data_IF_873868618631
#
_entry.id   IF_873868618631
#
_cell.length_a   1.000
_cell.length_b   1.000
_cell.length_c   1.000
_cell.angle_alpha   90.00
_cell.angle_beta   90.00
_cell.angle_gamma   90.00
#
_symmetry.space_group_name_H-M   'P 1'
#
loop_
_entity.id
_entity.type
_entity.pdbx_description
1 polymer ?
#
# COMPACT_ATOMS: atom_id res chain seq x y z
N UNK A 1 -32.31 -18.49 0.75
CA UNK A 1 -31.00 -17.47 0.85
C UNK A 1 -29.80 -17.92 1.61
N UNK A 2 -28.60 -18.41 1.31
CA UNK A 2 -27.64 -18.91 1.97
C UNK A 2 -27.23 -17.71 2.83
N UNK A 3 -27.45 -18.26 4.26
CA UNK A 3 -26.21 -17.09 5.45
C UNK A 3 -24.73 -17.97 4.79
N UNK A 4 -24.38 -17.14 4.84
CA UNK A 4 -22.47 -17.11 4.77
C UNK A 4 -21.87 -17.40 6.34
N UNK A 5 -21.66 -18.56 7.04
CA UNK A 5 -21.12 -19.02 8.23
C UNK A 5 -20.06 -18.35 8.20
N UNK A 6 -19.79 -17.13 8.58
CA UNK A 6 -18.69 -16.23 8.93
C UNK A 6 -17.62 -17.21 10.11
N UNK A 7 -16.56 -18.05 9.64
CA UNK A 7 -15.96 -18.62 10.40
C UNK A 7 -15.34 -17.43 10.77
N UNK A 8 -14.58 -17.36 12.14
CA UNK A 8 -13.54 -16.08 12.36
C UNK A 8 -12.64 -17.07 12.12
N UNK A 9 -11.60 -17.06 11.41
CA UNK A 9 -10.55 -17.67 11.07
C UNK A 9 -9.44 -17.25 12.25
N UNK A 10 -9.17 -18.45 12.20
CA UNK A 10 -7.72 -18.60 13.99
C UNK A 10 -7.08 -17.19 13.68
N UNK A 11 -7.11 -16.46 14.93
CA UNK A 11 -6.18 -15.60 14.60
C UNK A 11 -4.97 -16.20 15.22
N UNK A 12 -4.10 -16.93 14.52
CA UNK A 12 -2.91 -17.12 14.70
C UNK A 12 -1.69 -15.83 15.04
N UNK A 13 -1.71 -15.24 16.22
CA UNK A 13 -0.74 -14.03 16.14
C UNK A 13 0.26 -14.33 15.28
N UNK A 14 0.35 -13.98 14.38
CA UNK A 14 1.49 -13.69 13.31
C UNK A 14 1.55 -12.33 13.36
N UNK A 15 2.86 -12.01 13.70
CA UNK A 15 3.77 -10.15 13.30
C UNK A 15 3.50 -9.85 11.80
N UNK A 16 2.43 -9.04 11.73
CA UNK A 16 1.84 -8.40 10.80
C UNK A 16 2.33 -6.69 11.14
N UNK A 17 2.92 -6.59 9.72
CA UNK A 17 3.41 -5.33 9.16
C UNK A 17 2.41 -4.05 8.48
N UNK A 18 2.12 -3.24 9.35
CA UNK A 18 1.74 -1.91 8.42
C UNK A 18 2.06 -1.71 7.32
N UNK A 19 1.48 -1.03 6.55
CA UNK A 19 1.70 -0.01 5.06
C UNK A 19 2.55 1.53 6.11
N UNK A 20 3.39 1.44 5.41
CA UNK A 20 3.84 2.75 5.22
C UNK A 20 3.48 4.15 5.08
N UNK A 21 2.71 3.86 4.06
CA UNK A 21 1.75 4.84 3.40
C UNK A 21 0.34 4.62 2.88
N UNK A 22 -0.73 4.97 2.42
CA UNK A 22 -1.64 4.67 1.86
C UNK A 22 -1.01 4.40 0.09
N UNK A 23 -0.23 5.48 -0.27
CA UNK A 23 0.24 4.88 -1.67
C UNK A 23 1.18 3.28 -1.89
N UNK A 24 1.96 2.99 -0.55
CA UNK A 24 1.88 1.41 -0.69
C UNK A 24 0.89 0.67 -0.66
N UNK A 25 0.13 0.80 0.26
CA UNK A 25 -1.29 0.05 0.28
C UNK A 25 -1.85 0.54 -1.01
N UNK A 26 -2.18 1.09 -1.48
CA UNK A 26 -3.16 1.09 -2.95
C UNK A 26 -2.41 -0.16 -3.92
N UNK A 27 -0.69 0.74 -4.58
CA UNK A 27 -0.03 -0.06 -5.34
C UNK A 27 -0.32 -1.82 -4.60
N UNK A 28 -0.23 -2.14 -3.42
CA UNK A 28 -0.25 -3.44 -3.12
C UNK A 28 -1.51 -4.17 -3.70
N UNK A 29 -2.35 -3.32 -3.13
CA UNK A 29 -3.65 -3.57 -3.39
C UNK A 29 -4.37 -4.08 -5.23
N UNK A 30 -3.54 -2.94 -6.04
CA UNK A 30 -3.65 -2.99 -7.36
C UNK A 30 -2.91 -4.53 -7.74
N UNK A 31 -2.11 -4.82 -7.09
CA UNK A 31 -1.27 -5.73 -7.59
C UNK A 31 -1.91 -7.22 -7.16
N UNK A 32 -2.08 -7.01 -5.87
CA UNK A 32 -3.26 -8.30 -5.70
C UNK A 32 -4.50 -8.46 -6.66
N UNK A 33 -4.84 -7.44 -7.07
CA UNK A 33 -6.41 -7.24 -8.17
C UNK A 33 -5.52 -8.15 -9.44
N UNK A 34 -4.77 -7.57 -10.01
CA UNK A 34 -3.70 -7.99 -11.33
C UNK A 34 -4.03 -9.52 -10.77
N UNK A 35 -2.80 -10.42 -9.92
CA UNK A 35 -3.09 -10.96 -9.76
C UNK A 35 -3.94 -12.09 -10.09
N UNK A 36 -5.75 -11.47 -9.45
CA UNK A 36 -6.60 -12.24 -9.11
C UNK A 36 -7.33 -12.40 -10.90
N UNK A 37 -7.07 -11.26 -11.52
CA UNK A 37 -7.69 -11.31 -12.91
C UNK A 37 -7.34 -12.35 -13.81
N UNK A 38 -5.57 -12.43 -13.82
CA UNK A 38 -5.12 -13.27 -14.90
C UNK A 38 -4.91 -14.84 -14.38
N UNK A 39 -5.67 -14.82 -13.41
CA UNK A 39 -6.54 -16.51 -13.16
C UNK A 39 -5.09 -17.18 -12.80
N UNK A 40 -4.15 -16.34 -11.77
CA UNK A 40 -2.94 -16.86 -11.25
C UNK A 40 -3.36 -17.78 -10.38
N UNK A 41 -2.80 -18.92 -10.31
CA UNK A 41 -2.37 -19.80 -9.16
C UNK A 41 -0.75 -19.86 -9.21
N UNK A 42 -0.49 -17.79 -9.25
CA UNK A 42 1.04 -17.70 -8.77
C UNK A 42 1.11 -17.56 -7.20
N UNK A 43 1.45 -18.29 -6.83
CA UNK A 43 2.29 -17.94 -5.80
C UNK A 43 2.08 -17.45 -4.89
N UNK A 44 0.87 -17.95 -3.85
CA UNK A 44 1.43 -17.32 -2.01
C UNK A 44 3.09 -17.74 -2.14
N UNK A 45 3.59 -15.89 -1.67
CA UNK A 45 5.19 -15.73 -1.24
C UNK A 45 5.62 -14.10 -2.23
N UNK A 46 4.73 -13.38 -2.70
CA UNK A 46 5.01 -12.26 -3.30
C UNK A 46 5.79 -11.19 -1.96
N UNK A 47 5.23 -11.62 -0.94
CA UNK A 47 6.09 -10.70 0.33
C UNK A 47 5.61 -11.59 1.19
N UNK A 48 6.77 -12.02 1.85
CA UNK A 48 7.09 -12.75 3.04
C UNK A 48 6.07 -12.02 3.97
N UNK A 49 5.81 -10.73 4.33
CA UNK A 49 5.20 -10.15 4.87
C UNK A 49 3.84 -10.20 5.06
N UNK A 50 3.01 -10.42 6.49
CA UNK A 50 1.75 -10.41 6.34
C UNK A 50 1.21 -9.04 6.77
N UNK A 51 0.39 -8.74 6.05
CA UNK A 51 -0.53 -7.28 6.13
C UNK A 51 -1.31 -7.71 7.12
N UNK A 52 -1.86 -6.45 8.27
CA UNK A 52 -2.99 -6.51 8.96
C UNK A 52 -4.15 -6.47 8.19
N UNK A 53 -4.56 -6.24 6.44
CA UNK A 53 -5.18 -6.38 6.19
C UNK A 53 -5.30 -7.11 4.55
N UNK A 54 -6.60 -7.62 4.37
CA UNK A 54 -7.13 -8.12 3.10
C UNK A 54 -6.99 -7.06 2.09
N UNK A 55 -7.01 -7.07 0.65
CA UNK A 55 -6.90 -6.49 -0.26
C UNK A 55 -8.25 -5.61 -0.17
N UNK A 56 -9.35 -6.51 0.05
CA UNK A 56 -10.99 -5.78 -0.33
C UNK A 56 -11.14 -5.02 1.16
N UNK A 57 -10.28 -4.81 2.01
CA UNK A 57 -10.33 -3.84 3.32
C UNK A 57 -9.89 -2.24 2.10
N UNK A 58 -8.98 -2.13 1.52
CA UNK A 58 -8.40 -1.61 0.78
C UNK A 58 -9.37 -0.74 -0.21
N UNK A 59 -10.48 -1.79 -0.66
CA UNK A 59 -11.31 -1.36 -1.78
C UNK A 59 -12.21 -0.78 -1.27
N UNK A 60 -12.54 -1.38 0.00
CA UNK A 60 -13.96 -1.20 0.96
C UNK A 60 -13.46 0.57 1.41
N UNK A 61 -12.54 1.11 1.95
CA UNK A 61 -12.19 2.04 2.28
C UNK A 61 -12.42 3.00 0.85
N UNK A 62 -11.61 3.02 0.21
CA UNK A 62 -11.89 3.69 -1.24
C UNK A 62 -13.53 3.78 -1.83
N UNK A 63 -13.77 3.01 -1.64
CA UNK A 63 -15.85 2.69 -2.16
C UNK A 63 -16.20 3.10 -0.50
N UNK A 64 -15.92 3.33 0.16
CA UNK A 64 -16.03 4.32 1.51
C UNK A 64 -16.38 5.69 1.47
N UNK A 65 -15.12 5.98 1.04
CA UNK A 65 -14.79 8.01 0.83
C UNK A 65 -15.40 7.95 -0.58
N UNK A 66 -15.61 7.18 -0.97
CA UNK A 66 -16.58 7.48 -2.92
C UNK A 66 -18.16 7.70 -1.97
N UNK A 67 -18.62 6.66 -1.22
CA UNK A 67 -20.11 6.88 -0.61
C UNK A 67 -19.98 8.16 0.66
N UNK A 68 -19.13 9.12 1.06
CA UNK A 68 -18.94 10.15 1.52
C UNK A 68 -18.83 11.32 0.68
N UNK A 69 -19.08 11.09 -0.29
CA UNK A 69 -18.53 12.12 -1.34
C UNK A 69 -17.27 13.33 -0.93
N UNK A 70 -15.77 12.73 -0.26
CA UNK A 70 -14.32 12.58 -0.25
C UNK A 70 -13.75 12.07 -1.41
N UNK A 71 -14.17 11.28 -2.64
CA UNK A 71 -13.60 10.88 -3.96
C UNK A 71 -14.39 11.00 -4.96
N UNK A 72 -14.47 11.52 -5.58
CA UNK A 72 -15.19 12.09 -6.87
C UNK A 72 -14.71 10.94 -7.99
N UNK A 73 -15.43 10.51 -8.68
CA UNK A 73 -15.07 9.81 -10.01
C UNK A 73 -13.75 10.27 -10.81
N UNK A 74 -13.38 11.17 -11.28
CA UNK A 74 -12.17 11.72 -10.94
C UNK A 74 -11.07 11.14 -10.65
N UNK A 75 -10.91 11.55 -9.28
CA UNK A 75 -10.34 10.46 -8.33
C UNK A 75 -9.86 9.23 -8.51
N UNK A 76 -11.25 8.78 -8.73
CA UNK A 76 -11.35 6.96 -8.86
C UNK A 76 -10.31 6.62 -10.27
N UNK A 77 -10.81 7.43 -11.08
CA UNK A 77 -10.08 7.50 -12.66
C UNK A 77 -8.52 7.76 -12.45
N UNK A 78 -7.97 8.68 -11.58
CA UNK A 78 -6.11 9.10 -11.53
C UNK A 78 -5.89 7.79 -10.75
N UNK A 79 -6.55 7.56 -9.58
CA UNK A 79 -6.11 6.35 -9.02
C UNK A 79 -6.13 4.59 -9.26
N UNK A 80 -7.05 4.65 -10.10
CA UNK A 80 -6.94 3.62 -10.71
C UNK A 80 -5.75 3.49 -12.01
N UNK A 81 -5.99 4.23 -12.85
CA UNK A 81 -4.74 4.54 -14.09
C UNK A 81 -3.74 4.44 -13.59
N UNK A 82 -2.78 5.39 -12.22
CA UNK A 82 -1.46 5.61 -11.51
C UNK A 82 -1.36 4.79 -10.92
N UNK A 83 -2.47 3.60 -10.63
CA UNK A 83 -2.32 2.43 -9.39
C UNK A 83 -1.78 0.99 -10.70
N UNK A 84 -2.57 1.12 -11.64
CA UNK A 84 -2.19 0.34 -12.83
C UNK A 84 -0.81 0.74 -13.55
N UNK A 85 -0.13 1.85 -13.53
CA UNK A 85 1.20 1.91 -14.21
C UNK A 85 1.96 2.00 -12.92
N UNK A 86 2.36 1.34 -11.66
CA UNK A 86 2.80 1.36 -10.55
C UNK A 86 3.24 3.04 -10.84
N UNK A 87 3.07 4.40 -11.06
CA UNK A 87 3.63 5.39 -10.56
C UNK A 87 2.54 6.44 -10.58
N UNK A 88 3.25 7.41 -9.97
CA UNK A 88 2.56 9.12 -9.04
C UNK A 88 2.49 9.74 -10.69
N UNK A 89 1.64 10.93 -11.13
CA UNK A 89 1.77 11.80 -11.70
C UNK A 89 2.91 12.31 -11.33
N UNK A 90 3.15 12.85 -12.76
CA UNK A 90 4.31 14.05 -12.63
C UNK A 90 4.26 15.54 -12.31
N UNK A 91 4.40 16.45 -11.61
CA UNK A 91 3.85 17.52 -11.42
C UNK A 91 4.65 18.80 -12.52
N UNK A 92 5.53 17.86 -12.85
CA UNK A 92 6.38 19.34 -13.74
C UNK A 92 5.80 18.32 -15.08
N UNK A 93 4.79 18.13 -15.58
CA UNK A 93 4.24 17.50 -16.76
C UNK A 93 2.91 18.56 -16.81
N UNK A 94 2.57 19.87 -17.48
CA UNK A 94 1.36 20.58 -17.60
C UNK A 94 0.24 19.55 -17.48
N UNK A 95 0.13 18.34 -18.62
CA UNK A 95 -1.15 17.45 -18.66
C UNK A 95 -1.46 16.16 -17.40
N UNK A 96 -0.29 16.70 -16.67
CA UNK A 96 -0.25 15.48 -15.37
C UNK A 96 -0.24 16.29 -14.10
N UNK A 97 -0.23 17.47 -13.77
CA UNK A 97 -0.46 18.50 -13.08
C UNK A 97 -1.96 18.17 -11.99
N UNK A 98 -2.98 18.70 -12.92
CA UNK A 98 -3.84 18.46 -12.40
C UNK A 98 -4.59 17.39 -11.85
N UNK A 99 -3.64 15.59 -12.18
CA UNK A 99 -4.16 14.66 -12.00
C UNK A 99 -2.98 14.49 -10.76
N UNK A 100 -2.03 15.00 -10.34
CA UNK A 100 -1.05 15.06 -9.70
C UNK A 100 -2.20 15.56 -8.17
N UNK A 101 -2.91 16.80 -8.59
CA UNK A 101 -3.64 17.40 -6.93
C UNK A 101 -4.64 16.47 -6.72
N UNK A 102 -5.30 15.12 -7.85
CA UNK A 102 -6.03 14.41 -7.36
C UNK A 102 -5.90 13.53 -6.80
N UNK A 103 -4.64 13.44 -7.39
CA UNK A 103 -4.00 11.77 -6.66
C UNK A 103 -3.70 11.89 -5.20
N UNK A 104 -2.93 13.26 -5.15
CA UNK A 104 -2.62 13.66 -3.54
C UNK A 104 -3.42 13.95 -2.93
N UNK A 105 -4.76 14.28 -3.22
CA UNK A 105 -5.92 14.53 -2.21
C UNK A 105 -6.60 13.04 -2.31
N UNK A 106 -6.39 12.29 -2.79
CA UNK A 106 -7.10 10.99 -2.75
C UNK A 106 -6.22 9.76 -1.62
N UNK A 107 -5.01 10.16 -1.98
CA UNK A 107 -4.14 9.19 -1.15
C UNK A 107 -3.88 10.04 0.25
N UNK A 108 -4.15 11.16 0.58
CA UNK A 108 -4.14 12.22 1.76
C UNK A 108 -5.44 10.94 2.18
N UNK A 109 -6.74 11.19 1.76
CA UNK A 109 -8.05 10.99 2.34
C UNK A 109 -8.21 9.37 2.38
N UNK A 110 -7.26 8.76 1.46
CA UNK A 110 -7.32 6.77 1.63
C UNK A 110 -6.02 6.77 3.22
N UNK A 111 -4.83 7.80 3.50
CA UNK A 111 -4.08 7.34 4.44
C UNK A 111 -5.41 7.74 5.88
N UNK A 112 -5.76 8.81 6.23
CA UNK A 112 -6.95 8.91 7.19
C UNK A 112 -7.61 7.51 7.48
N UNK A 113 -8.16 7.43 6.19
CA UNK A 113 -9.10 6.04 6.37
C UNK A 113 -8.60 4.60 7.00
N UNK A 114 -7.33 5.01 6.71
CA UNK A 114 -6.48 3.34 6.91
C UNK A 114 -5.44 3.24 7.75
N UNK A 115 -5.09 4.93 8.56
CA UNK A 115 -4.41 5.06 9.82
C UNK A 115 -5.84 4.51 11.13
N UNK A 116 -6.81 4.74 10.91
CA UNK A 116 -7.68 4.70 11.67
C UNK A 116 -8.41 3.05 11.90
N UNK A 117 -7.94 2.19 10.77
CA UNK A 117 -7.94 0.92 11.09
C UNK A 117 -6.70 0.27 11.90
N UNK A 118 -5.70 1.11 11.69
CA UNK A 118 -4.02 0.43 12.37
C UNK A 118 -3.54 -0.29 11.09
N UNK A 119 -4.04 -0.27 9.80
CA UNK A 119 -3.69 -0.67 8.16
C UNK A 119 -2.40 -0.04 7.82
N UNK A 120 -2.13 1.45 8.07
CA UNK A 120 -1.02 2.54 7.91
C UNK A 120 -0.36 3.12 9.20
N UNK A 121 0.58 3.15 9.05
CA UNK A 121 1.39 3.70 10.57
C UNK A 121 1.16 5.44 10.17
N UNK A 122 0.78 6.12 11.49
CA UNK A 122 0.74 7.30 11.50
C UNK A 122 2.23 7.83 11.19
N UNK A 123 2.26 8.29 9.84
CA UNK A 123 3.82 9.25 9.67
C UNK A 123 3.99 9.40 8.50
N UNK A 124 4.54 10.75 8.12
CA UNK A 124 4.71 11.19 6.92
C UNK A 124 5.41 10.68 5.99
N UNK A 125 4.75 10.43 4.84
CA UNK A 125 4.95 9.96 3.66
C UNK A 125 7.19 9.91 3.65
N UNK A 126 7.11 8.66 3.30
CA UNK A 126 8.49 8.33 2.89
C UNK A 126 9.58 8.83 3.88
N UNK A 127 10.26 8.04 5.25
CA UNK A 127 11.08 7.15 5.74
C UNK A 127 11.82 6.55 5.40
N UNK A 128 12.08 6.58 3.66
CA UNK A 128 13.59 5.97 3.08
C UNK A 128 13.96 6.59 3.25
N UNK A 129 14.67 7.93 4.25
CA UNK A 129 16.12 7.93 4.63
C UNK A 129 15.80 7.01 5.92
N UNK A 130 16.42 5.82 5.80
CA UNK A 130 17.45 5.15 7.02
C UNK A 130 18.34 5.91 6.81
N UNK A 131 19.23 6.58 7.90
CA UNK A 131 19.85 7.10 8.22
C UNK A 131 21.10 6.22 8.95
N UNK A 132 20.19 5.16 9.74
CA UNK A 132 20.56 4.20 10.15
C UNK A 132 20.52 2.82 9.95
N UNK A 133 21.67 2.37 9.13
CA UNK A 133 21.58 1.19 8.99
C UNK A 133 23.20 1.14 8.38
N UNK A 134 24.14 1.98 9.37
CA UNK A 134 25.45 1.56 8.91
C UNK A 134 25.52 0.21 9.68
N UNK A 135 25.36 -0.68 8.30
CA UNK A 135 26.13 -1.58 9.22
C UNK A 135 28.04 -1.30 9.44
N UNK A 136 27.65 -1.59 10.88
CA UNK A 136 29.32 -1.43 11.35
C UNK A 136 29.47 -2.82 10.44
N UNK A 137 30.56 -2.80 9.48
CA UNK A 137 31.41 -3.73 8.86
C UNK A 137 32.49 -3.52 9.74
N UNK A 138 32.50 -4.06 10.80
CA UNK A 138 33.61 -5.17 11.96
C UNK A 138 34.36 -6.03 11.22
N UNK A 139 35.02 -5.38 9.65
CA UNK A 139 36.30 -6.41 9.46
C UNK A 139 37.17 -5.73 10.41
N UNK A 140 37.75 -6.83 11.55
CA UNK A 140 38.41 -7.33 12.01
C UNK A 140 39.45 -7.88 10.31
N UNK A 141 40.70 -6.84 9.83
CA UNK A 141 41.32 -7.37 9.11
C UNK A 141 42.56 -8.10 9.79
N UNK A 142 42.71 -9.18 9.13
CA UNK A 142 43.53 -10.11 9.57
C UNK A 142 44.84 -9.44 9.07
N UNK A 143 45.74 -9.21 10.19
CA UNK A 143 46.99 -8.40 10.20
C UNK A 143 47.86 -9.50 8.80
N UNK A 144 48.31 -8.57 7.85
CA UNK A 144 49.12 -9.14 6.53
C UNK A 144 50.63 -9.57 7.41
N UNK A 145 50.65 -10.64 7.38
CA UNK A 145 51.88 -11.23 8.06
C UNK A 145 52.77 -11.51 6.71
N UNK A 146 53.85 -10.31 6.82
CA UNK A 146 55.23 -9.62 6.60
C UNK A 146 56.03 -11.22 6.55
#
# INVERSE_FOLDING_TARGET
>A
MSEQRLFPKPIADRVTTPFSSAMQAWFWFVRCQASRIEGARVVADASDVVRPCDPDDIYNAVMRLRRENVLGDRHLQVIEYYGLVERTPDPRDGREKPKYDLWCDAMAALQDALIARDIVLPGAEDAFHHPEKMIKMTGELPPCRL
#
